data_IF_683655349645
#
_entry.id   IF_683655349645
#
_cell.length_a   1.000
_cell.length_b   1.000
_cell.length_c   1.000
_cell.angle_alpha   90.00
_cell.angle_beta   90.00
_cell.angle_gamma   90.00
#
_symmetry.space_group_name_H-M   'P 1'
#
loop_
_entity.id
_entity.type
_entity.pdbx_description
1 polymer ?
#
# COMPACT_ATOMS: atom_id res chain seq x y z
N UNK A 1 19.51 13.74 -9.16
CA UNK A 1 18.49 12.90 -8.71
C UNK A 1 17.95 13.83 -7.19
N UNK A 2 16.86 14.24 -7.22
CA UNK A 2 16.07 14.51 -6.23
C UNK A 2 16.31 13.84 -4.83
N UNK A 3 17.31 14.06 -3.37
CA UNK A 3 16.99 13.58 -2.87
C UNK A 3 15.36 13.23 -2.37
N UNK A 4 15.42 12.04 -1.96
CA UNK A 4 14.16 11.20 -1.15
C UNK A 4 13.22 12.41 -0.23
N UNK A 5 12.71 12.75 -0.78
CA UNK A 5 11.63 13.83 0.04
C UNK A 5 11.24 13.12 1.54
N UNK A 6 11.53 12.94 2.77
CA UNK A 6 10.83 12.15 3.76
C UNK A 6 9.26 12.71 4.36
N UNK A 7 8.40 12.54 4.70
CA UNK A 7 7.25 12.61 5.46
C UNK A 7 7.44 13.50 6.45
N UNK A 8 9.10 13.75 7.16
CA UNK A 8 9.38 14.73 8.26
C UNK A 8 9.94 15.74 7.16
N UNK A 9 10.19 15.91 5.95
CA UNK A 9 10.49 17.12 5.20
C UNK A 9 9.40 17.85 5.01
N UNK A 10 8.52 17.51 4.51
CA UNK A 10 7.31 17.44 4.24
C UNK A 10 6.05 18.42 5.49
N UNK A 11 5.88 17.65 6.51
CA UNK A 11 5.87 18.36 7.29
C UNK A 11 6.60 19.14 7.82
N UNK A 12 7.67 19.40 7.93
CA UNK A 12 8.56 20.35 8.63
C UNK A 12 8.46 21.83 7.18
N UNK A 13 8.07 21.73 6.27
CA UNK A 13 8.11 22.25 5.37
C UNK A 13 6.32 22.96 5.42
N UNK A 14 5.50 22.44 5.74
CA UNK A 14 3.97 22.74 5.86
C UNK A 14 3.95 23.79 7.46
N UNK A 15 4.43 23.13 8.47
CA UNK A 15 5.13 24.32 9.76
C UNK A 15 5.21 25.36 9.71
N UNK A 16 6.60 25.71 8.61
CA UNK A 16 6.82 26.53 8.53
C UNK A 16 6.30 27.66 7.59
N UNK A 17 5.15 27.02 6.49
CA UNK A 17 4.08 27.83 6.50
C UNK A 17 3.40 28.17 7.01
N UNK A 18 2.79 27.64 7.75
CA UNK A 18 1.94 27.64 9.22
C UNK A 18 2.44 28.86 10.06
N UNK A 19 3.99 28.67 10.13
CA UNK A 19 4.58 29.74 10.96
C UNK A 19 4.54 31.19 10.68
N UNK A 20 5.27 31.56 9.10
CA UNK A 20 5.00 32.56 8.35
C UNK A 20 3.49 33.18 8.05
N UNK A 21 2.72 32.24 8.06
CA UNK A 21 1.78 32.95 7.82
C UNK A 21 0.60 33.52 9.03
N UNK A 22 0.83 33.07 9.98
CA UNK A 22 0.30 33.35 11.15
C UNK A 22 0.34 34.71 11.59
N UNK A 23 1.60 35.50 11.51
CA UNK A 23 1.47 37.18 11.63
C UNK A 23 1.68 37.75 10.45
N UNK A 24 1.53 37.47 9.17
CA UNK A 24 1.61 38.25 8.00
C UNK A 24 0.73 38.14 7.19
N UNK A 25 -0.25 37.29 7.35
CA UNK A 25 -1.40 37.20 5.96
C UNK A 25 -2.67 37.24 6.84
N UNK A 26 -3.44 36.83 6.26
CA UNK A 26 -5.34 37.03 6.63
C UNK A 26 -5.45 35.58 7.00
N UNK A 27 -6.51 35.67 8.11
CA UNK A 27 -6.33 34.44 8.71
C UNK A 27 -7.33 33.09 8.68
N UNK A 28 -7.73 33.10 6.92
CA UNK A 28 -8.06 31.98 6.39
C UNK A 28 -6.51 31.21 5.69
N UNK A 29 -5.95 31.83 5.50
CA UNK A 29 -4.69 31.39 4.89
C UNK A 29 -3.58 30.61 6.00
N UNK A 30 -3.66 31.54 7.58
CA UNK A 30 -3.06 30.64 8.41
C UNK A 30 -4.05 29.16 9.19
N UNK A 31 -4.98 29.35 9.25
CA UNK A 31 -6.37 28.45 8.90
C UNK A 31 -6.26 27.11 7.92
N UNK A 32 -6.02 27.53 7.01
CA UNK A 32 -6.23 26.42 5.92
C UNK A 32 -4.55 25.65 5.88
N UNK A 33 -4.02 26.06 6.06
CA UNK A 33 -2.04 25.50 6.33
C UNK A 33 -2.33 25.16 7.59
N UNK A 34 -2.90 25.57 8.72
CA UNK A 34 -2.70 24.53 10.44
C UNK A 34 -3.88 23.04 9.67
N UNK A 35 -4.94 23.49 9.38
CA UNK A 35 -5.43 22.00 8.59
C UNK A 35 -5.02 21.50 7.59
N UNK A 36 -3.49 21.53 6.99
CA UNK A 36 -2.99 21.01 6.24
C UNK A 36 -2.53 19.89 7.36
N UNK A 37 -1.44 21.30 8.26
CA UNK A 37 -0.52 20.44 9.25
C UNK A 37 -1.32 19.33 10.12
N UNK A 38 -2.27 19.78 10.49
CA UNK A 38 -3.19 18.82 11.57
C UNK A 38 -3.39 17.64 11.01
N UNK A 39 -4.10 17.12 9.39
CA UNK A 39 -3.61 16.46 8.77
C UNK A 39 -3.02 15.92 8.86
N UNK A 40 -1.89 16.30 8.40
CA UNK A 40 -0.41 15.60 8.12
C UNK A 40 -0.07 15.14 9.64
N UNK A 41 -0.34 15.76 10.71
CA UNK A 41 -0.23 15.03 12.13
C UNK A 41 -1.02 13.66 12.27
N UNK A 42 -1.86 13.95 11.67
CA UNK A 42 -3.08 12.67 12.30
C UNK A 42 -2.49 11.48 11.39
N UNK A 43 -1.86 11.72 9.97
CA UNK A 43 -1.37 10.95 9.48
C UNK A 43 -0.43 10.32 9.73
N UNK A 44 0.72 11.03 10.24
CA UNK A 44 1.47 10.03 10.93
C UNK A 44 1.50 9.14 11.79
N UNK A 45 0.14 9.10 12.50
CA UNK A 45 0.16 8.78 13.99
C UNK A 45 -1.08 7.60 13.36
N UNK A 46 -1.74 7.38 12.18
CA UNK A 46 -2.97 6.75 12.09
C UNK A 46 -1.93 5.85 10.99
N UNK A 47 -1.56 6.29 10.06
CA UNK A 47 -1.12 5.42 8.63
C UNK A 47 0.08 6.71 8.02
N UNK A 48 0.97 6.28 8.19
CA UNK A 48 2.31 6.59 8.06
C UNK A 48 2.72 5.97 6.69
N UNK A 49 2.89 6.70 5.84
CA UNK A 49 3.45 6.59 4.33
C UNK A 49 4.95 5.47 4.67
N UNK A 50 5.34 4.56 4.38
CA UNK A 50 6.26 3.59 4.11
C UNK A 50 7.22 3.75 2.99
N UNK A 51 6.47 3.66 1.59
CA UNK A 51 7.04 4.12 0.33
C UNK A 51 6.86 4.92 -0.11
N UNK A 52 8.10 5.52 -0.85
CA UNK A 52 8.46 6.76 -1.42
C UNK A 52 7.42 7.22 -2.58
N UNK A 53 6.51 6.18 -3.21
CA UNK A 53 5.74 6.00 -3.90
C UNK A 53 4.17 7.02 -3.38
N UNK A 54 4.48 6.32 -2.16
CA UNK A 54 2.74 6.57 -1.73
C UNK A 54 3.39 8.08 -1.07
N UNK A 55 4.33 8.48 -0.67
CA UNK A 55 5.00 10.11 0.05
C UNK A 55 5.09 10.74 -1.52
N UNK A 56 5.08 10.32 -2.64
CA UNK A 56 5.27 11.37 -3.73
C UNK A 56 3.29 11.44 -3.62
N UNK A 57 2.66 10.50 -3.96
CA UNK A 57 1.26 10.53 -3.86
C UNK A 57 0.46 11.82 -2.75
N UNK A 58 1.18 11.33 -1.68
CA UNK A 58 0.62 12.43 -0.73
C UNK A 58 1.31 13.72 -0.98
N UNK A 59 2.29 13.73 -1.51
CA UNK A 59 3.06 15.61 -1.49
C UNK A 59 2.14 16.08 -2.37
N UNK A 60 2.06 15.46 -3.78
CA UNK A 60 1.23 15.94 -4.98
C UNK A 60 0.04 16.07 -4.66
N UNK A 61 -0.82 15.76 -3.86
CA UNK A 61 -1.75 15.71 -3.45
C UNK A 61 -2.28 17.01 -2.40
N UNK A 62 -1.40 17.33 -1.58
CA UNK A 62 -1.04 18.72 -0.79
C UNK A 62 -1.07 19.52 -1.66
N UNK A 63 0.20 19.69 -2.76
CA UNK A 63 0.70 21.02 -3.54
C UNK A 63 -0.84 21.23 -4.50
N UNK A 64 -1.81 20.15 -4.58
CA UNK A 64 -2.93 20.09 -5.68
C UNK A 64 -3.77 20.95 -4.89
N UNK A 65 -4.08 20.56 -3.59
CA UNK A 65 -5.35 21.61 -2.84
C UNK A 65 -4.68 23.05 -2.33
N UNK A 66 -3.54 23.32 -1.79
CA UNK A 66 -2.71 24.02 -2.06
C UNK A 66 -2.68 25.03 -3.25
N UNK A 67 -2.69 24.53 -4.48
CA UNK A 67 -2.44 25.43 -5.74
C UNK A 67 -3.47 26.13 -5.62
N UNK A 68 -4.95 25.02 -5.92
CA UNK A 68 -6.22 25.35 -5.29
C UNK A 68 -6.52 26.35 -4.75
N UNK A 69 -6.39 26.03 -3.68
CA UNK A 69 -6.07 27.47 -2.27
C UNK A 69 -5.73 28.66 -2.99
N UNK A 70 -4.11 29.15 -3.98
CA UNK A 70 -3.90 29.96 -4.19
C UNK A 70 -4.37 30.24 -5.36
N UNK A 71 -4.77 29.64 -6.24
CA UNK A 71 -5.88 30.39 -7.76
C UNK A 71 -7.13 31.28 -6.67
N UNK A 72 -8.07 30.41 -5.82
CA UNK A 72 -8.81 31.43 -4.91
C UNK A 72 -8.30 32.87 -4.44
N UNK A 73 -7.13 32.77 -3.46
CA UNK A 73 -6.80 33.76 -2.85
C UNK A 73 -6.37 34.81 -3.90
N UNK A 74 -5.74 34.41 -5.15
CA UNK A 74 -5.13 34.97 -6.00
C UNK A 74 -6.49 35.81 -6.85
N UNK A 75 -7.29 35.25 -6.89
CA UNK A 75 -9.11 36.22 -7.47
C UNK A 75 -9.61 36.82 -6.46
N UNK A 76 -9.28 37.10 -4.77
CA UNK A 76 -10.28 37.61 -3.94
C UNK A 76 -11.17 36.98 -3.63
N UNK A 77 -11.09 35.43 -3.73
CA UNK A 77 -12.48 34.51 -3.51
C UNK A 77 -12.38 33.47 -2.36
N UNK A 78 -12.47 34.98 -1.02
CA UNK A 78 -12.00 34.14 0.21
C UNK A 78 -13.16 33.16 0.80
N UNK A 79 -14.38 33.42 0.13
CA UNK A 79 -15.20 32.35 0.34
C UNK A 79 -15.12 30.92 -0.17
N UNK A 80 -14.41 31.12 -1.75
CA UNK A 80 -14.09 29.26 -2.25
C UNK A 80 -12.63 28.91 -1.27
N UNK A 81 -11.95 30.37 -0.90
CA UNK A 81 -10.84 30.00 -0.30
C UNK A 81 -10.83 29.09 1.20
N UNK A 82 -11.69 28.92 2.03
CA UNK A 82 -12.14 28.99 2.95
C UNK A 82 -12.81 27.63 3.32
N UNK A 83 -13.09 27.08 1.89
CA UNK A 83 -13.60 25.55 1.87
C UNK A 83 -12.53 24.66 1.87
N UNK A 84 -11.40 25.14 0.90
CA UNK A 84 -10.28 24.29 1.10
C UNK A 84 -9.93 23.59 2.44
N UNK A 85 -10.04 24.51 3.41
CA UNK A 85 -9.55 24.03 5.05
C UNK A 85 -10.32 22.51 5.26
N UNK A 86 -11.36 22.45 4.61
CA UNK A 86 -12.14 21.08 4.70
C UNK A 86 -11.87 19.84 3.88
N UNK A 87 -10.70 20.35 2.94
CA UNK A 87 -10.00 19.26 1.70
C UNK A 87 -9.12 18.21 2.52
N UNK A 88 -8.92 19.18 3.65
CA UNK A 88 -7.31 18.16 4.50
C UNK A 88 -8.12 17.59 5.43
N UNK A 89 -9.11 16.18 4.85
CA UNK A 89 -9.87 14.97 5.88
C UNK A 89 -9.58 13.94 5.43
N UNK A 90 -9.34 12.90 6.10
CA UNK A 90 -9.74 11.57 5.82
C UNK A 90 -10.45 10.94 4.92
N UNK A 91 -11.72 11.87 5.21
CA UNK A 91 -12.80 11.32 4.75
C UNK A 91 -13.45 12.05 3.27
N UNK A 92 -12.35 13.08 2.64
CA UNK A 92 -12.87 13.91 1.78
C UNK A 92 -12.63 13.26 0.72
N UNK A 93 -13.10 13.49 -0.24
CA UNK A 93 -13.34 12.67 -1.56
C UNK A 93 -11.97 12.66 -2.39
N UNK A 94 -11.28 13.55 -2.72
CA UNK A 94 -10.19 13.77 -3.18
C UNK A 94 -8.95 13.13 -2.37
N UNK A 95 -8.63 12.88 -0.71
CA UNK A 95 -7.74 12.55 -0.12
C UNK A 95 -8.15 10.81 -0.18
N UNK A 96 -9.49 10.27 -0.26
CA UNK A 96 -9.96 8.98 -0.62
C UNK A 96 -9.63 8.64 -2.04
N UNK A 97 -9.87 9.20 -2.92
CA UNK A 97 -8.75 8.92 -4.15
C UNK A 97 -7.68 8.53 -4.08
N UNK A 98 -6.56 9.13 -3.57
CA UNK A 98 -5.22 8.78 -3.44
C UNK A 98 -4.79 7.77 -2.55
N UNK A 99 -5.81 8.00 -1.32
CA UNK A 99 -5.77 7.00 -0.10
C UNK A 99 -5.41 5.50 -1.13
N UNK A 100 -6.83 5.21 -1.74
CA UNK A 100 -7.29 3.96 -2.78
C UNK A 100 -5.58 3.79 -3.39
N UNK A 101 -5.53 4.55 -4.39
CA UNK A 101 -4.33 4.45 -5.17
C UNK A 101 -3.06 4.27 -4.33
N UNK A 102 -2.71 4.71 -3.46
CA UNK A 102 -1.39 3.97 -2.76
C UNK A 102 -1.54 2.48 -2.33
N UNK A 103 -2.97 2.29 -1.71
CA UNK A 103 -3.23 0.99 -1.00
C UNK A 103 -3.20 0.21 -2.53
N UNK A 104 -3.70 0.36 -3.55
CA UNK A 104 -3.54 -0.33 -4.73
C UNK A 104 -2.24 -0.88 -5.15
N UNK A 105 -1.53 0.55 -5.21
CA UNK A 105 -0.14 0.10 -5.42
C UNK A 105 0.81 -1.21 -4.62
N UNK A 106 0.45 -0.88 -3.05
CA UNK A 106 0.98 -1.57 -2.87
C UNK A 106 0.64 -2.94 -2.30
N UNK A 107 -0.63 -3.13 -3.07
CA UNK A 107 -1.20 -4.65 -3.04
C UNK A 107 -0.61 -5.40 -4.49
N UNK A 108 -0.04 -4.13 -5.20
CA UNK A 108 0.07 -4.91 -6.69
C UNK A 108 2.08 -5.21 -6.26
N UNK A 109 2.70 -4.30 -5.10
CA UNK A 109 3.90 -4.42 -5.20
C UNK A 109 4.08 -6.15 -4.21
N UNK A 110 3.28 -5.75 -3.12
CA UNK A 110 3.18 -7.00 -2.07
C UNK A 110 2.84 -8.83 -3.47
N UNK A 111 2.25 -8.88 -4.30
CA UNK A 111 1.82 -9.67 -5.20
C UNK A 111 2.93 -10.04 -6.14
N UNK A 112 3.61 -9.29 -6.71
CA UNK A 112 5.25 -9.14 -7.40
C UNK A 112 6.15 -9.85 -6.47
N UNK A 113 6.37 -9.07 -5.44
CA UNK A 113 7.51 -9.68 -3.94
C UNK A 113 7.02 -11.01 -3.93
N UNK A 114 5.79 -11.47 -4.02
CA UNK A 114 5.41 -13.23 -3.53
C UNK A 114 5.58 -14.08 -4.93
N UNK A 115 5.38 -13.49 -6.39
CA UNK A 115 5.69 -14.26 -7.27
C UNK A 115 7.51 -14.15 -7.13
N UNK A 116 7.88 -13.24 -7.11
CA UNK A 116 9.56 -13.25 -6.83
C UNK A 116 10.06 -14.23 -5.57
N UNK A 117 9.61 -14.03 -4.82
CA UNK A 117 10.41 -15.20 -4.06
C UNK A 117 10.21 -16.41 -4.50
N UNK A 118 8.63 -16.70 -5.20
CA UNK A 118 8.68 -18.15 -5.58
C UNK A 118 9.71 -18.54 -6.59
N UNK A 119 10.14 -17.88 -7.29
CA UNK A 119 11.12 -17.61 -8.87
C UNK A 119 12.50 -18.00 -8.15
N UNK A 120 12.73 -17.80 -6.38
CA UNK A 120 14.78 -18.08 -6.07
C UNK A 120 14.44 -19.02 -5.38
N UNK A 121 14.02 -20.63 -5.89
CA UNK A 121 14.78 -21.81 -5.58
C UNK A 121 15.14 -22.48 -7.26
N UNK A 122 17.07 -22.17 -6.78
CA UNK A 122 17.82 -22.47 -7.99
C UNK A 122 19.01 -23.61 -6.92
N UNK A 123 18.74 -24.46 -6.90
CA UNK A 123 19.44 -25.68 -7.88
C UNK A 123 19.48 -27.33 -7.61
N UNK A 124 19.65 -28.37 -8.96
CA UNK A 124 20.64 -28.33 -9.15
C UNK A 124 20.38 -29.20 -10.82
N UNK A 125 21.88 -28.81 -11.46
CA UNK A 125 22.61 -29.39 -13.04
C UNK A 125 21.41 -30.20 -13.93
N UNK A 126 21.57 -29.17 -14.81
CA UNK A 126 20.83 -30.17 -16.18
C UNK A 126 21.36 -31.24 -16.66
N UNK A 127 21.87 -31.89 -16.56
CA UNK A 127 21.72 -32.86 -17.51
C UNK A 127 20.35 -33.79 -17.59
N UNK A 128 19.98 -33.84 -18.96
CA UNK A 128 19.26 -34.26 -19.47
C UNK A 128 17.56 -34.30 -19.11
N UNK A 129 16.83 -34.04 -20.35
CA UNK A 129 15.59 -34.66 -20.17
C UNK A 129 14.76 -35.41 -19.06
N UNK A 130 13.78 -34.90 -18.53
CA UNK A 130 12.99 -36.11 -18.01
C UNK A 130 11.98 -35.37 -17.25
N UNK A 131 10.58 -35.06 -18.11
CA UNK A 131 9.52 -35.12 -17.15
C UNK A 131 9.00 -34.16 -15.54
N UNK A 132 8.09 -33.27 -15.87
CA UNK A 132 7.91 -32.19 -15.29
C UNK A 132 6.80 -33.11 -13.44
N UNK A 133 8.33 -33.33 -12.33
CA UNK A 133 8.13 -33.82 -11.13
C UNK A 133 7.90 -32.73 -10.36
N UNK A 134 6.74 -32.18 -10.19
CA UNK A 134 6.59 -31.11 -8.88
C UNK A 134 6.61 -31.94 -7.68
N UNK A 135 8.35 -31.57 -7.01
CA UNK A 135 7.96 -32.05 -5.91
C UNK A 135 7.58 -31.51 -4.28
N UNK A 136 7.19 -33.28 -4.24
CA UNK A 136 6.08 -32.88 -3.24
C UNK A 136 6.48 -32.61 -1.97
N UNK A 137 6.07 -31.66 -0.64
CA UNK A 137 6.88 -30.94 0.34
C UNK A 137 6.65 -32.33 1.63
N UNK A 138 7.64 -32.35 2.33
CA UNK A 138 7.83 -33.68 2.58
C UNK A 138 6.56 -34.57 4.23
N UNK A 139 5.83 -32.88 4.59
CA UNK A 139 5.09 -32.91 5.21
C UNK A 139 3.93 -33.66 4.75
N UNK A 140 3.48 -33.52 3.30
CA UNK A 140 2.47 -34.43 2.67
C UNK A 140 3.10 -35.58 2.56
N UNK A 141 4.25 -35.78 2.46
CA UNK A 141 4.67 -37.50 2.31
C UNK A 141 4.58 -38.11 3.40
N UNK A 142 4.54 -37.41 4.66
CA UNK A 142 4.82 -37.89 5.95
C UNK A 142 3.18 -38.11 6.22
N UNK A 143 1.97 -37.62 5.37
CA UNK A 143 0.83 -37.71 6.00
C UNK A 143 -0.10 -38.75 5.20
N UNK A 144 0.90 -39.20 4.03
CA UNK A 144 0.53 -40.70 3.34
C UNK A 144 0.32 -41.84 3.76
N UNK A 145 -0.82 -42.43 3.83
CA UNK A 145 -1.40 -43.16 4.04
C UNK A 145 -0.45 -44.69 4.18
N UNK A 146 -0.18 -45.87 4.63
CA UNK A 146 0.82 -46.61 4.50
C UNK A 146 0.54 -47.88 4.68
N UNK A 147 0.60 -48.43 3.52
CA UNK A 147 -0.29 -50.02 3.10
C UNK A 147 0.88 -50.90 4.03
N UNK A 148 0.84 -51.89 5.33
CA UNK A 148 2.00 -52.48 5.83
C UNK A 148 3.15 -51.39 6.00
N UNK A 149 3.96 -52.58 5.62
CA UNK A 149 5.37 -51.58 5.61
C UNK A 149 5.91 -50.82 4.47
N UNK A 150 4.92 -50.28 3.20
CA UNK A 150 5.25 -49.82 2.27
C UNK A 150 4.95 -48.46 2.43
N UNK A 151 5.74 -47.30 1.62
CA UNK A 151 5.38 -46.18 1.39
C UNK A 151 4.45 -45.43 0.66
N UNK A 152 3.21 -45.32 0.43
CA UNK A 152 2.33 -45.04 -0.63
C UNK A 152 2.73 -44.15 -1.48
N UNK A 153 2.74 -43.75 -2.63
CA UNK A 153 3.11 -42.69 -3.17
C UNK A 153 1.42 -41.94 -3.79
N UNK A 154 1.87 -40.60 -4.03
CA UNK A 154 0.27 -39.73 -4.46
C UNK A 154 -0.37 -40.29 -5.92
N UNK A 155 0.77 -40.47 -6.89
CA UNK A 155 0.25 -41.17 -7.96
C UNK A 155 -0.50 -42.57 -7.83
N UNK A 156 -0.17 -43.65 -7.28
CA UNK A 156 -0.71 -44.40 -6.30
C UNK A 156 -2.47 -44.16 -6.20
N UNK A 157 -2.33 -43.33 -5.16
CA UNK A 157 -3.92 -42.93 -3.90
C UNK A 157 -4.73 -42.17 -5.23
N UNK A 158 -3.83 -41.33 -6.37
CA UNK A 158 -4.96 -40.60 -7.35
C UNK A 158 -5.41 -41.78 -8.89
N UNK A 159 -4.93 -42.72 -8.89
CA UNK A 159 -5.30 -43.65 -9.55
C UNK A 159 -6.44 -44.57 -8.84
N UNK A 160 -6.45 -44.67 -8.04
CA UNK A 160 -7.59 -45.86 -6.70
C UNK A 160 -8.64 -44.80 -6.84
N UNK A 161 -8.85 -43.36 -6.78
CA UNK A 161 -10.12 -42.22 -6.63
C UNK A 161 -10.66 -42.64 -4.85
N UNK A 162 -11.49 -41.31 -5.17
CA UNK A 162 -11.73 -41.37 -3.82
C UNK A 162 -13.52 -41.90 -3.24
N UNK A 163 -13.19 -42.93 -3.31
CA UNK A 163 -14.52 -43.86 -2.59
C UNK A 163 -15.00 -42.95 -1.33
N UNK A 164 -15.87 -41.44 -1.41
CA UNK A 164 -16.17 -41.17 -0.12
C UNK A 164 -17.40 -41.81 0.00
N UNK A 165 -17.54 -41.87 1.98
CA UNK A 165 -18.69 -42.71 2.51
C UNK A 165 -20.02 -41.29 3.11
N UNK A 166 -20.64 -41.42 2.10
CA UNK A 166 -21.84 -40.52 2.26
C UNK A 166 -21.96 -40.59 3.45
N UNK A 167 -21.59 -39.70 4.46
CA UNK A 167 -22.52 -39.68 5.73
C UNK A 167 -24.43 -39.29 5.24
N UNK A 168 -25.02 -40.91 5.36
CA UNK A 168 -26.60 -40.00 5.30
C UNK A 168 -27.04 -39.51 6.90
N UNK A 169 -27.68 -38.39 7.01
CA UNK A 169 -28.24 -37.38 7.73
C UNK A 169 -28.59 -38.20 9.26
#
# INVERSE_FOLDING_TARGET
MPEAASFSVLVGAVDVLCNITRHLYQPVVHDTLQAAAAFLGKLRVTELPTSTEALAEITAWIDDRLELFRVFVADDDWQQASTVKSHFSAAHESFVRVHQLIRRQDLISAVKGAKAASGRSDKPNRATEADKRVSIPVEIRNALPKQGKKKICLRFLSAQGCRGKKETV
#
